data_IF_036318641041
#
_entry.id   IF_036318641041
#
_cell.length_a   1.000
_cell.length_b   1.000
_cell.length_c   1.000
_cell.angle_alpha   90.00
_cell.angle_beta   90.00
_cell.angle_gamma   90.00
#
_symmetry.space_group_name_H-M   'P 1'
#
loop_
_entity.id
_entity.type
_entity.pdbx_description
1 polymer ?
#
# COMPACT_ATOMS: atom_id res chain seq x y z
N UNK A 1 -1.64 15.05 3.53
CA UNK A 1 -2.25 13.84 4.13
C UNK A 1 -2.23 12.52 3.91
N UNK A 2 -1.22 12.06 4.26
CA UNK A 2 -1.46 9.97 3.68
C UNK A 2 -2.73 9.58 4.22
N UNK A 3 -3.39 8.90 3.08
CA UNK A 3 -4.45 8.64 3.56
C UNK A 3 -4.33 6.93 3.22
N UNK A 4 -3.70 6.33 4.45
CA UNK A 4 -3.71 5.05 4.77
C UNK A 4 -4.72 4.18 4.98
N UNK A 5 -5.83 4.42 5.40
CA UNK A 5 -7.07 3.88 5.05
C UNK A 5 -7.55 3.42 3.31
N UNK A 6 -7.00 4.15 2.52
CA UNK A 6 -7.29 3.73 1.14
C UNK A 6 -6.69 2.59 0.47
N UNK A 7 -5.62 2.12 1.50
CA UNK A 7 -4.77 0.86 1.38
C UNK A 7 -5.66 -0.63 1.68
N UNK A 8 -5.00 -1.85 0.62
CA UNK A 8 -5.94 -3.13 1.55
C UNK A 8 -5.28 -3.34 3.28
N UNK A 9 -5.97 -3.76 3.63
CA UNK A 9 -5.47 -4.07 4.88
C UNK A 9 -4.31 -5.01 5.02
N UNK A 10 -4.00 -6.07 4.33
CA UNK A 10 -2.90 -7.12 3.76
C UNK A 10 -1.62 -5.80 3.84
N UNK A 11 -1.47 -5.15 2.56
CA UNK A 11 -0.68 -4.08 2.71
C UNK A 11 -0.22 -3.06 3.56
N UNK A 12 -0.99 -3.03 4.26
CA UNK A 12 -0.69 -2.06 5.72
C UNK A 12 -0.37 -2.87 7.03
N UNK A 13 -0.81 -3.98 7.30
CA UNK A 13 -0.25 -5.38 8.20
C UNK A 13 1.19 -5.27 7.61
N UNK A 14 1.77 -5.53 6.60
CA UNK A 14 3.25 -5.58 5.86
C UNK A 14 3.67 -4.31 6.03
N UNK A 15 3.33 -3.48 6.08
CA UNK A 15 4.12 -2.12 6.21
C UNK A 15 4.62 -1.87 7.44
N UNK A 16 3.70 -2.29 8.53
CA UNK A 16 3.52 -1.64 10.49
C UNK A 16 4.40 -3.10 10.46
N UNK A 17 4.45 -4.03 9.84
CA UNK A 17 5.69 -5.28 10.29
C UNK A 17 6.90 -4.71 9.69
N UNK A 18 7.39 -3.95 9.66
CA UNK A 18 8.27 -3.78 8.70
C UNK A 18 8.84 -4.66 7.78
N UNK A 19 7.29 -5.56 6.56
CA UNK A 19 7.99 -5.55 5.66
C UNK A 19 7.21 -5.19 4.55
N UNK A 20 8.42 -4.35 3.87
CA UNK A 20 7.88 -3.67 2.60
C UNK A 20 7.36 -4.24 1.67
N UNK A 21 6.35 -4.50 1.34
CA UNK A 21 5.41 -5.22 0.09
C UNK A 21 5.92 -4.96 -1.04
N UNK A 22 6.78 -5.82 -2.32
CA UNK A 22 6.98 -5.38 -3.04
C UNK A 22 7.62 -4.00 -3.97
N UNK A 23 8.65 -3.33 -2.56
CA UNK A 23 9.15 -1.90 -3.10
C UNK A 23 7.98 -0.61 -2.85
N UNK A 24 6.62 -1.00 -1.98
CA UNK A 24 6.62 -0.02 -1.32
C UNK A 24 6.83 1.28 -0.69
N UNK A 25 7.09 2.05 -0.83
CA UNK A 25 7.88 2.97 -0.19
C UNK A 25 6.80 4.36 -0.09
N UNK A 26 6.86 5.10 0.85
CA UNK A 26 5.99 6.44 1.53
C UNK A 26 5.87 7.33 -0.04
N UNK A 27 6.80 7.17 -1.32
CA UNK A 27 6.82 8.36 -2.08
C UNK A 27 5.31 7.20 -3.14
N UNK A 28 5.58 6.15 -3.23
CA UNK A 28 4.51 5.81 -4.25
C UNK A 28 3.05 6.03 -3.53
N UNK A 29 2.86 5.78 -2.06
CA UNK A 29 1.44 6.42 -1.65
C UNK A 29 1.20 7.13 -1.68
N UNK A 30 2.31 8.78 -1.88
CA UNK A 30 2.06 9.81 -2.26
C UNK A 30 1.80 10.43 -3.51
N UNK A 31 2.14 8.90 -4.49
CA UNK A 31 1.52 8.62 -5.75
C UNK A 31 0.12 8.15 -6.26
N UNK A 32 -0.65 9.13 -7.05
CA UNK A 32 -1.76 8.09 -7.85
C UNK A 32 -1.86 6.77 -7.36
N UNK A 33 -2.50 5.97 -5.50
CA UNK A 33 -2.59 5.07 -5.43
C UNK A 33 -4.28 4.47 -5.41
N UNK A 34 -4.15 3.28 -6.47
CA UNK A 34 -5.41 2.55 -6.92
C UNK A 34 -6.17 2.98 -5.57
N UNK A 35 -7.52 3.31 -6.29
CA UNK A 35 -8.66 2.97 -5.57
C UNK A 35 -9.07 2.13 -4.89
N UNK A 36 -9.15 0.63 -6.07
CA UNK A 36 -9.27 -0.63 -5.79
C UNK A 36 -8.20 -1.44 -5.28
N UNK A 37 -8.51 -2.18 -4.06
CA UNK A 37 -7.20 -3.25 -3.44
C UNK A 37 -7.08 -4.39 -4.19
N UNK A 38 -7.94 -4.87 -4.94
CA UNK A 38 -7.35 -6.04 -5.92
C UNK A 38 -6.33 -5.37 -6.92
N UNK A 39 -6.21 -4.30 -7.05
CA UNK A 39 -4.92 -3.75 -8.01
C UNK A 39 -3.75 -3.40 -6.91
N UNK A 40 -4.18 -3.06 -5.55
CA UNK A 40 -3.28 -2.78 -4.95
C UNK A 40 -2.75 -4.09 -4.75
N UNK A 41 -3.48 -5.38 -4.49
CA UNK A 41 -2.92 -6.30 -4.34
C UNK A 41 -2.19 -7.01 -5.53
N UNK A 42 -2.25 -7.02 -6.79
CA UNK A 42 -1.50 -7.11 -7.69
C UNK A 42 -0.01 -6.47 -7.65
N UNK A 43 -0.08 -5.34 -7.56
CA UNK A 43 0.91 -4.42 -7.44
C UNK A 43 2.11 -4.86 -6.08
N UNK A 44 1.27 -4.68 -4.81
CA UNK A 44 2.32 -5.26 -4.04
C UNK A 44 1.72 -6.45 -2.91
N UNK A 45 0.74 -7.38 -3.41
CA UNK A 45 0.04 -8.27 -2.48
C UNK A 45 1.67 -9.75 -2.58
#
# INVERSE_FOLDING_TARGET
MLRLTSLAPDIIEATLRGREPAGLSLEKLRKDLPVRWEEQRKMWG
#
